data_IF_960188918782
#
_entry.id   IF_960188918782
#
_cell.length_a   1.000
_cell.length_b   1.000
_cell.length_c   1.000
_cell.angle_alpha   90.00
_cell.angle_beta   90.00
_cell.angle_gamma   90.00
#
_symmetry.space_group_name_H-M   'P 1'
#
loop_
_entity.id
_entity.type
_entity.pdbx_description
1 polymer ?
#
# COMPACT_ATOMS: atom_id res chain seq x y z
N UNK A 1 2.32 6.98 32.07
CA UNK A 1 1.68 8.03 31.21
C UNK A 1 2.14 8.44 30.25
N UNK A 2 2.54 7.47 28.59
CA UNK A 2 3.01 8.47 27.30
C UNK A 2 1.47 9.39 27.12
N UNK A 3 2.17 10.90 27.17
CA UNK A 3 1.16 11.85 26.58
C UNK A 3 1.39 12.02 24.82
N UNK A 4 0.44 12.15 24.50
CA UNK A 4 -0.57 12.30 22.90
C UNK A 4 1.05 12.80 21.97
N UNK A 5 1.40 13.92 22.30
CA UNK A 5 3.15 14.00 21.54
C UNK A 5 4.00 13.10 21.62
N UNK A 6 4.32 12.35 22.15
CA UNK A 6 5.03 11.16 22.42
C UNK A 6 4.71 10.01 21.58
N UNK A 7 3.68 9.80 21.46
CA UNK A 7 3.06 8.70 20.44
C UNK A 7 3.41 9.26 19.46
N UNK A 8 2.92 10.36 19.12
CA UNK A 8 3.04 10.68 17.62
C UNK A 8 4.78 10.67 17.01
N UNK A 9 5.93 11.11 17.94
CA UNK A 9 7.09 11.08 17.75
C UNK A 9 7.76 9.69 17.36
N UNK A 10 6.91 8.62 18.60
CA UNK A 10 7.78 7.58 18.62
C UNK A 10 6.89 6.48 17.47
N UNK A 11 6.34 6.99 16.83
CA UNK A 11 5.30 6.07 15.70
C UNK A 11 6.40 6.81 14.54
N UNK A 12 6.80 7.87 14.20
CA UNK A 12 7.03 8.59 13.38
C UNK A 12 8.54 8.01 13.17
N UNK A 13 8.83 8.12 14.47
CA UNK A 13 10.63 7.26 14.76
C UNK A 13 10.69 6.07 14.55
N UNK A 14 9.79 5.07 14.32
CA UNK A 14 9.83 3.72 13.75
C UNK A 14 9.41 3.59 12.59
N UNK A 15 8.78 4.53 11.99
CA UNK A 15 7.64 4.14 10.66
C UNK A 15 7.99 3.01 9.35
N UNK A 16 9.70 3.00 9.61
CA UNK A 16 10.30 1.88 8.92
C UNK A 16 10.02 0.47 9.32
N UNK A 17 9.92 0.41 10.55
CA UNK A 17 9.01 -0.47 11.25
C UNK A 17 7.76 -1.46 11.22
N UNK A 18 6.75 -0.30 11.07
CA UNK A 18 5.19 -0.17 10.94
C UNK A 18 5.51 -0.96 9.38
N UNK A 19 5.14 -2.47 9.63
CA UNK A 19 4.39 -3.28 8.70
C UNK A 19 3.26 -3.79 9.12
N UNK A 20 2.68 -4.87 7.88
CA UNK A 20 1.98 -5.52 7.99
C UNK A 20 0.83 -6.05 9.35
N UNK A 21 2.56 -7.42 9.97
CA UNK A 21 2.81 -8.04 11.25
C UNK A 21 2.43 -6.97 12.39
N UNK A 22 2.79 -6.05 12.67
CA UNK A 22 2.86 -4.66 13.62
C UNK A 22 1.18 -4.30 13.44
N UNK A 23 0.49 -4.11 12.74
CA UNK A 23 -1.16 -3.94 12.89
C UNK A 23 -1.72 -5.41 12.85
N UNK A 24 -1.29 -6.15 12.79
CA UNK A 24 -2.24 -7.52 12.60
C UNK A 24 -1.99 -7.98 14.48
N UNK A 25 -0.95 -7.80 14.80
CA UNK A 25 -0.57 -7.60 16.62
C UNK A 25 -1.76 -6.27 17.13
N UNK A 26 -1.41 -5.26 16.63
CA UNK A 26 -1.86 -4.07 17.09
C UNK A 26 -3.79 -4.33 17.28
N UNK A 27 -3.94 -4.92 15.97
CA UNK A 27 -5.60 -4.91 16.42
C UNK A 27 -5.85 -6.08 17.08
N UNK A 28 -5.09 -7.33 17.31
CA UNK A 28 -5.18 -8.40 17.93
C UNK A 28 -5.66 -8.22 19.90
N UNK A 29 -4.59 -7.37 19.93
CA UNK A 29 -4.28 -6.69 21.51
C UNK A 29 -6.02 -5.49 21.42
N UNK A 30 -6.18 -5.03 20.39
CA UNK A 30 -7.34 -3.81 20.63
C UNK A 30 -8.51 -4.99 20.90
N UNK A 31 -8.45 -5.89 19.88
CA UNK A 31 -10.06 -6.65 19.76
C UNK A 31 -9.90 -7.75 21.66
N UNK A 32 -8.59 -8.09 22.15
CA UNK A 32 -8.97 -8.33 23.58
C UNK A 32 -8.75 -7.64 24.57
N UNK A 33 -8.51 -6.31 24.33
CA UNK A 33 -8.96 -5.12 25.29
C UNK A 33 -10.23 -4.96 25.47
N UNK A 34 -11.24 -5.17 23.88
CA UNK A 34 -12.44 -5.04 23.83
C UNK A 34 -13.31 -6.26 24.73
N UNK A 35 -12.94 -7.22 24.72
CA UNK A 35 -12.65 -8.26 25.06
C UNK A 35 -13.20 -8.48 26.69
N UNK A 36 -12.15 -7.58 26.86
CA UNK A 36 -12.13 -7.74 28.89
C UNK A 36 -12.61 -6.22 29.50
N UNK A 37 -13.52 -5.48 28.48
CA UNK A 37 -13.77 -4.07 28.37
C UNK A 37 -13.18 -3.94 29.38
N UNK A 38 -11.84 -3.43 28.68
CA UNK A 38 -10.93 -2.72 29.35
C UNK A 38 -11.07 -1.57 28.31
N UNK A 39 -11.85 -0.17 28.21
CA UNK A 39 -12.25 0.50 28.13
C UNK A 39 -10.75 1.31 27.59
N UNK A 40 -9.89 1.70 28.74
CA UNK A 40 -9.21 2.81 28.77
C UNK A 40 -8.00 2.41 28.10
N UNK A 41 -7.68 0.90 27.92
CA UNK A 41 -6.44 0.12 26.84
C UNK A 41 -7.24 0.18 25.49
N UNK A 42 -8.19 -0.12 25.16
CA UNK A 42 -9.35 -0.07 23.91
C UNK A 42 -9.15 1.09 23.67
N UNK A 43 -9.15 2.22 23.71
CA UNK A 43 -9.24 3.50 23.51
C UNK A 43 -8.30 4.14 23.14
N UNK A 44 -7.20 3.54 23.71
CA UNK A 44 -5.24 3.91 23.48
C UNK A 44 -4.87 3.13 22.34
N UNK A 45 -5.62 1.97 22.19
CA UNK A 45 -5.22 1.03 21.37
C UNK A 45 -5.36 1.96 19.39
N UNK A 46 -6.78 1.94 19.95
CA UNK A 46 -7.67 2.15 18.72
C UNK A 46 -6.95 3.93 18.10
N UNK A 47 -6.56 4.60 19.36
CA UNK A 47 -6.20 6.05 18.94
C UNK A 47 -4.65 5.65 18.07
N UNK A 48 -3.76 4.36 18.64
CA UNK A 48 -2.65 4.12 18.02
C UNK A 48 -2.80 3.71 16.96
N UNK A 49 -3.55 2.76 16.54
CA UNK A 49 -4.06 2.08 15.29
C UNK A 49 -4.42 3.08 14.40
N UNK A 50 -5.36 4.26 14.45
CA UNK A 50 -6.06 4.93 13.32
C UNK A 50 -4.78 6.08 13.23
N UNK A 51 -3.48 6.21 14.31
CA UNK A 51 -2.14 7.38 13.48
C UNK A 51 -1.47 6.34 12.66
N UNK A 52 -1.45 4.87 13.38
CA UNK A 52 -0.49 4.08 12.54
C UNK A 52 -1.04 4.31 10.80
N UNK A 53 -2.11 4.01 10.63
CA UNK A 53 -2.92 3.86 9.47
C UNK A 53 -2.91 4.79 8.70
N UNK A 54 -2.91 5.97 9.76
CA UNK A 54 -2.61 7.59 8.53
C UNK A 54 -1.43 8.01 8.58
N UNK A 55 -0.39 7.42 9.23
CA UNK A 55 1.28 7.42 8.78
C UNK A 55 1.53 6.66 7.67
N UNK A 56 0.89 5.15 7.65
CA UNK A 56 1.13 4.42 6.22
C UNK A 56 0.68 4.99 4.74
N UNK A 57 -0.60 5.89 4.82
CA UNK A 57 -1.53 6.41 4.03
C UNK A 57 -0.25 8.11 3.56
N UNK A 58 -0.03 8.51 4.49
CA UNK A 58 0.61 9.68 4.12
C UNK A 58 2.47 9.52 3.77
N UNK A 59 2.57 8.25 3.95
CA UNK A 59 3.71 7.60 3.02
C UNK A 59 3.72 6.53 2.09
N UNK A 60 2.52 6.46 1.36
CA UNK A 60 2.27 5.24 0.38
C UNK A 60 2.60 5.98 -1.13
N UNK A 61 3.66 5.17 -1.38
CA UNK A 61 4.21 5.77 -2.62
C UNK A 61 3.54 5.54 -3.96
N UNK A 62 3.82 6.99 -4.05
CA UNK A 62 3.09 7.84 -5.59
C UNK A 62 2.57 6.50 -6.59
N UNK A 63 3.69 5.87 -6.92
CA UNK A 63 3.49 4.45 -7.42
C UNK A 63 2.53 3.58 -7.28
N UNK A 64 2.29 2.97 -5.98
CA UNK A 64 1.12 2.28 -5.28
C UNK A 64 -0.12 2.98 -5.20
N UNK A 65 0.02 4.27 -5.57
CA UNK A 65 -1.23 4.94 -5.65
C UNK A 65 -2.01 4.60 -6.94
N UNK A 66 -0.69 4.86 -7.86
CA UNK A 66 -1.11 5.08 -9.65
C UNK A 66 -1.61 3.64 -10.03
N UNK A 67 -1.04 2.39 -9.18
CA UNK A 67 -1.25 1.30 -9.60
C UNK A 67 -2.86 0.99 -9.21
N UNK A 68 -3.22 1.60 -8.12
CA UNK A 68 -4.96 1.26 -7.67
C UNK A 68 -5.71 2.03 -8.69
N UNK A 69 -4.91 3.31 -9.28
CA UNK A 69 -5.79 3.22 -10.60
C UNK A 69 -5.92 3.23 -11.61
N UNK A 70 -4.87 2.43 -11.87
CA UNK A 70 -5.29 1.72 -12.94
C UNK A 70 -5.60 0.43 -13.04
N UNK A 71 -5.98 -0.27 -11.64
CA UNK A 71 -6.84 -1.65 -11.43
C UNK A 71 -8.38 -1.17 -11.75
N UNK A 72 -8.28 -0.15 -10.81
CA UNK A 72 -9.89 0.64 -11.22
C UNK A 72 -10.16 1.43 -13.04
N UNK A 73 -9.09 1.46 -14.19
CA UNK A 73 -9.39 2.00 -15.06
C UNK A 73 -10.59 1.47 -15.79
N UNK A 74 -11.35 2.23 -16.56
CA UNK A 74 -12.44 1.66 -17.07
C UNK A 74 -12.17 0.73 -18.21
N UNK A 75 -11.08 0.61 -18.64
CA UNK A 75 -10.60 0.00 -20.07
C UNK A 75 -8.93 -0.55 -19.80
N UNK A 76 -8.52 -1.37 -20.56
CA UNK A 76 -6.86 -1.43 -20.92
C UNK A 76 -6.19 -0.15 -21.72
N UNK A 77 -7.40 0.41 -22.53
CA UNK A 77 -6.48 1.55 -22.91
C UNK A 77 -5.99 2.63 -22.26
N UNK A 78 -7.78 2.94 -21.30
CA UNK A 78 -7.53 3.88 -20.01
C UNK A 78 -6.28 3.62 -18.98
N UNK A 79 -6.31 2.53 -18.76
CA UNK A 79 -4.41 1.94 -18.10
C UNK A 79 -3.66 2.18 -18.64
N UNK A 80 -3.22 1.69 -20.20
CA UNK A 80 -2.56 2.41 -20.49
C UNK A 80 -1.79 3.21 -20.57
N UNK A 81 -2.76 4.70 -21.03
CA UNK A 81 -2.40 5.98 -20.80
C UNK A 81 -1.76 6.23 -19.30
N UNK A 82 -2.50 5.77 -18.45
CA UNK A 82 -2.03 5.57 -17.27
C UNK A 82 -0.79 5.33 -16.49
N UNK A 83 -0.31 3.76 -17.03
CA UNK A 83 0.90 3.40 -17.10
C UNK A 83 1.95 4.26 -17.70
N UNK A 84 1.62 5.14 -19.15
CA UNK A 84 3.03 5.85 -19.91
C UNK A 84 2.85 7.39 -19.15
N UNK A 85 1.97 7.65 -18.88
CA UNK A 85 2.39 8.92 -17.67
C UNK A 85 3.22 8.32 -16.35
N UNK A 86 2.90 7.35 -15.37
CA UNK A 86 3.33 6.98 -14.56
C UNK A 86 5.21 6.71 -14.83
N UNK A 87 5.27 5.98 -16.06
CA UNK A 87 6.40 5.73 -16.29
C UNK A 87 7.16 6.53 -16.97
N UNK A 88 6.75 8.02 -17.51
CA UNK A 88 7.54 8.78 -17.68
C UNK A 88 7.84 9.60 -16.12
N UNK A 89 7.04 9.68 -14.94
CA UNK A 89 7.75 10.45 -13.78
C UNK A 89 8.42 9.03 -12.70
N UNK A 90 7.89 8.06 -13.10
CA UNK A 90 8.91 6.97 -11.94
C UNK A 90 9.59 5.54 -12.26
N UNK A 91 9.57 5.55 -14.45
CA UNK A 91 10.26 4.58 -14.67
C UNK A 91 10.06 3.25 -14.73
N UNK A 92 11.50 2.92 -14.06
CA UNK A 92 12.02 1.26 -13.64
C UNK A 92 10.95 0.61 -12.24
N UNK A 93 10.94 1.84 -11.45
CA UNK A 93 10.71 1.56 -10.37
C UNK A 93 9.08 1.35 -10.27
N UNK A 94 7.87 2.42 -11.46
CA UNK A 94 6.72 1.62 -11.01
C UNK A 94 6.36 -0.04 -11.92
N UNK A 95 7.33 -0.11 -12.38
CA UNK A 95 6.86 -1.90 -13.18
C UNK A 95 7.40 -2.70 -11.98
N UNK A 96 8.20 -2.52 -11.27
CA UNK A 96 8.46 -3.03 -10.39
C UNK A 96 7.41 -2.91 -9.10
N UNK A 97 6.76 -1.96 -8.64
CA UNK A 97 5.38 -1.70 -7.83
C UNK A 97 4.46 -2.30 -8.71
N UNK A 98 4.27 -2.16 -9.74
CA UNK A 98 3.04 -3.64 -10.48
C UNK A 98 3.26 -4.74 -10.67
N UNK A 99 4.71 -5.06 -10.92
CA UNK A 99 4.86 -6.33 -10.76
C UNK A 99 4.61 -7.17 -9.22
N UNK A 100 4.80 -6.33 -8.26
CA UNK A 100 4.49 -6.83 -6.98
C UNK A 100 3.31 -7.08 -6.61
N UNK A 101 2.59 -6.10 -7.40
CA UNK A 101 1.12 -6.36 -6.98
C UNK A 101 0.51 -6.98 -7.74
N UNK A 102 0.80 -7.20 -9.20
CA UNK A 102 0.61 -8.65 -9.77
C UNK A 102 0.90 -10.32 -9.18
N UNK A 103 2.14 -10.18 -8.92
CA UNK A 103 2.30 -11.39 -7.98
C UNK A 103 1.26 -11.57 -6.72
N UNK A 104 1.09 -10.55 -5.82
CA UNK A 104 -0.44 -10.79 -5.15
C UNK A 104 -1.39 -10.77 -5.51
N UNK A 105 -2.01 -10.34 -6.29
CA UNK A 105 -3.29 -10.87 -6.97
C UNK A 105 -3.41 -11.67 -7.61
N UNK A 106 -2.17 -12.73 -8.39
CA UNK A 106 -1.85 -14.00 -8.66
C UNK A 106 -2.02 -15.25 -7.21
N UNK A 107 -1.40 -14.75 -6.74
CA UNK A 107 -1.62 -15.23 -5.24
C UNK A 107 -3.07 -15.27 -4.09
N UNK A 108 -3.64 -13.85 -4.60
CA UNK A 108 -5.12 -13.95 -4.02
C UNK A 108 -6.43 -14.95 -5.29
N UNK A 109 -6.02 -14.98 -6.32
CA UNK A 109 -6.59 -16.21 -7.32
C UNK A 109 -7.73 -14.51 -7.84
N UNK A 110 -7.34 -13.25 -8.12
CA UNK A 110 -7.80 -12.62 -8.80
C UNK A 110 -6.94 -12.65 -9.93
N UNK A 111 -7.24 -13.35 -10.87
CA UNK A 111 -6.28 -13.53 -12.26
C UNK A 111 -6.79 -12.74 -13.06
N UNK A 112 -8.41 -12.16 -13.35
CA UNK A 112 -8.80 -11.07 -13.96
C UNK A 112 -7.65 -9.94 -13.85
N UNK A 113 -7.70 -9.40 -13.34
CA UNK A 113 -7.06 -8.26 -12.63
C UNK A 113 -4.89 -8.52 -12.72
N UNK A 114 -4.47 -9.65 -12.52
CA UNK A 114 -2.92 -10.10 -12.18
C UNK A 114 -2.84 -10.13 -14.38
N UNK A 115 -3.79 -10.42 -14.78
CA UNK A 115 -3.32 -10.78 -15.92
C UNK A 115 -3.24 -9.45 -17.08
N UNK A 116 -4.30 -8.71 -16.73
CA UNK A 116 -3.74 -7.73 -17.08
C UNK A 116 -2.70 -5.95 -16.58
N UNK A 117 -2.13 -6.77 -15.20
CA UNK A 117 -1.27 -5.54 -15.28
C UNK A 117 -0.11 -6.55 -15.71
N UNK A 118 -0.01 -7.76 -16.02
CA UNK A 118 0.58 -8.44 -16.43
C UNK A 118 1.02 -8.06 -18.13
N UNK A 119 -0.10 -7.93 -18.95
CA UNK A 119 -0.05 -6.78 -20.25
C UNK A 119 0.86 -5.56 -19.85
N UNK A 120 0.41 -5.01 -18.78
CA UNK A 120 0.39 -3.70 -18.96
C UNK A 120 1.96 -3.60 -18.96
N UNK A 121 2.68 -4.07 -17.85
CA UNK A 121 4.00 -4.30 -17.28
C UNK A 121 5.08 -4.67 -19.03
N UNK A 122 4.61 -5.57 -19.56
CA UNK A 122 4.79 -6.39 -20.94
C UNK A 122 5.17 -4.46 -21.75
N UNK A 123 3.75 -4.33 -21.90
CA UNK A 123 3.89 -3.04 -22.56
C UNK A 123 4.78 -1.61 -22.07
N UNK A 124 5.22 -1.60 -20.80
CA UNK A 124 6.00 -0.81 -20.21
C UNK A 124 7.69 -0.76 -20.60
N UNK A 125 7.17 -1.86 -19.58
CA UNK A 125 9.21 -2.39 -20.48
C UNK A 125 9.59 -2.62 -21.76
N UNK A 126 8.75 -2.71 -22.76
CA UNK A 126 8.86 -3.08 -24.10
C UNK A 126 8.98 -1.30 -24.48
N UNK A 127 8.50 -0.52 -24.59
CA UNK A 127 8.34 1.11 -24.05
C UNK A 127 9.79 1.53 -23.52
N UNK A 128 10.72 1.32 -23.01
CA UNK A 128 11.77 1.51 -21.91
C UNK A 128 13.09 0.62 -22.47
N UNK A 129 12.67 -0.59 -23.19
CA UNK A 129 13.92 -1.37 -24.34
C UNK A 129 14.20 -0.42 -25.37
N UNK A 130 15.30 -0.36 -25.75
CA UNK A 130 16.40 0.74 -26.19
C UNK A 130 15.46 1.86 -26.94
N UNK A 131 15.67 3.07 -26.27
CA UNK A 131 15.92 3.97 -27.87
C UNK A 131 17.64 3.87 -28.46
N UNK A 132 17.55 3.57 -29.10
CA UNK A 132 18.78 3.35 -30.11
C UNK A 132 19.54 2.11 -29.85
#
# INVERSE_FOLDING_TARGET
MLEEPDIDAAIARNAHAIDETLIAVLNANLQEAQRRRDVQTSAKLKAIYERVVALIQQSMPEEVVLVEELLQAPSLDDARAIVMDGMAQHGETLIDVMATIAQQLDEEGRTDLSERLHILIAEAQSALGPSA
#
